data_IF_782455299295
#
_entry.id   IF_782455299295
#
_cell.length_a   1.000
_cell.length_b   1.000
_cell.length_c   1.000
_cell.angle_alpha   90.00
_cell.angle_beta   90.00
_cell.angle_gamma   90.00
#
_symmetry.space_group_name_H-M   'P 1'
#
loop_
_entity.id
_entity.type
_entity.pdbx_description
1 polymer ?
#
# COMPACT_ATOMS: atom_id res chain seq x y z
N UNK A 1 22.65 12.18 14.91
CA UNK A 1 21.90 12.01 16.51
C UNK A 1 21.43 12.85 16.68
N UNK A 2 20.05 12.24 16.87
CA UNK A 2 18.37 13.32 17.70
C UNK A 2 18.74 12.71 18.73
N UNK A 3 18.19 13.92 19.53
CA UNK A 3 18.65 13.54 20.76
C UNK A 3 17.10 12.46 21.54
N UNK A 4 17.70 11.72 22.47
CA UNK A 4 16.90 10.72 23.36
C UNK A 4 16.08 11.39 24.02
N UNK A 5 15.79 12.59 24.24
CA UNK A 5 15.13 13.59 25.25
C UNK A 5 13.40 13.36 24.75
N UNK A 6 13.28 13.35 23.74
CA UNK A 6 11.80 13.55 23.02
C UNK A 6 10.82 12.76 23.45
N UNK A 7 11.03 12.11 24.19
CA UNK A 7 9.90 10.69 25.15
C UNK A 7 10.73 10.64 26.06
N UNK A 8 10.00 11.11 27.11
CA UNK A 8 10.63 10.44 28.59
C UNK A 8 10.00 9.32 28.69
N UNK A 9 11.04 8.40 29.36
CA UNK A 9 10.59 6.98 29.37
C UNK A 9 9.51 7.07 30.28
N UNK A 10 8.64 5.76 30.09
CA UNK A 10 7.49 5.55 31.04
C UNK A 10 7.57 6.04 32.31
N UNK A 11 7.06 6.59 33.00
CA UNK A 11 6.95 7.28 34.00
C UNK A 11 7.39 6.47 35.42
N UNK A 12 6.70 4.83 35.03
CA UNK A 12 7.24 3.80 35.67
C UNK A 12 7.66 2.75 34.88
N UNK A 13 8.07 1.96 35.67
CA UNK A 13 8.98 0.29 35.03
C UNK A 13 7.83 -0.11 34.95
N UNK A 14 6.50 0.24 35.21
CA UNK A 14 5.17 -1.04 34.56
C UNK A 14 4.88 -0.06 33.50
N UNK A 15 4.50 -0.60 32.58
CA UNK A 15 3.05 -0.20 31.52
C UNK A 15 1.73 -0.86 31.83
N UNK A 16 0.74 -0.05 31.16
CA UNK A 16 -0.11 -0.15 31.08
C UNK A 16 -1.20 -0.10 29.99
N UNK A 17 -2.61 -0.76 29.82
CA UNK A 17 -3.38 -0.60 28.58
C UNK A 17 -3.42 1.24 27.95
N UNK A 18 -2.91 2.19 28.78
CA UNK A 18 -3.49 3.46 28.12
C UNK A 18 -1.77 3.83 27.66
N UNK A 19 -0.99 3.08 27.41
CA UNK A 19 0.51 3.03 27.08
C UNK A 19 -0.33 2.16 25.38
N UNK A 20 -0.48 0.93 25.34
CA UNK A 20 -0.44 -0.14 24.05
C UNK A 20 -1.53 0.88 23.46
N UNK A 21 -2.75 1.78 24.34
CA UNK A 21 -3.89 2.59 23.20
C UNK A 21 -3.35 4.13 22.82
N UNK A 22 -2.11 4.68 23.46
CA UNK A 22 -1.45 5.54 23.04
C UNK A 22 -0.82 4.81 21.71
N UNK A 23 -0.02 4.54 21.65
CA UNK A 23 0.83 3.87 20.45
C UNK A 23 -0.09 3.53 19.64
N UNK A 24 -1.15 2.83 19.36
CA UNK A 24 -1.93 2.44 18.75
C UNK A 24 -2.55 3.62 17.81
N UNK A 25 -3.05 4.81 18.65
CA UNK A 25 -3.34 5.92 18.12
C UNK A 25 -2.88 6.40 17.24
N UNK A 26 -1.22 6.76 17.63
CA UNK A 26 0.00 7.85 16.54
C UNK A 26 0.06 6.63 16.09
N UNK A 27 -0.20 5.43 15.94
CA UNK A 27 0.40 4.86 14.43
C UNK A 27 -1.09 5.14 13.85
N UNK A 28 -2.06 5.31 13.51
CA UNK A 28 -3.21 5.42 13.15
C UNK A 28 -2.91 6.98 12.44
N UNK A 29 -2.79 7.85 13.54
CA UNK A 29 -2.26 9.40 13.08
C UNK A 29 -1.63 9.11 11.82
N UNK A 30 -0.62 8.81 12.36
CA UNK A 30 0.74 8.28 11.42
C UNK A 30 0.34 8.00 9.71
N UNK A 31 -0.34 6.95 10.68
CA UNK A 31 -0.95 6.25 8.78
C UNK A 31 -2.11 6.99 7.98
N UNK A 32 -2.55 8.18 8.72
CA UNK A 32 -3.72 8.98 8.25
C UNK A 32 -2.71 10.44 7.20
N UNK A 33 -1.09 10.28 8.08
CA UNK A 33 -0.47 11.49 6.96
C UNK A 33 0.25 10.93 5.80
N UNK A 34 0.53 9.78 5.78
CA UNK A 34 1.09 8.59 4.93
C UNK A 34 -0.07 8.58 3.60
N UNK A 35 -1.34 8.55 3.73
CA UNK A 35 -2.62 8.19 2.95
C UNK A 35 -2.67 9.39 1.71
N UNK A 36 -2.72 10.63 2.96
CA UNK A 36 -2.21 11.90 2.01
C UNK A 36 -1.58 12.53 1.72
N UNK A 37 -0.09 12.11 2.11
CA UNK A 37 1.04 12.98 1.75
C UNK A 37 2.33 12.38 0.95
N UNK A 38 1.94 10.67 0.96
CA UNK A 38 3.02 10.06 0.85
C UNK A 38 3.86 9.11 2.40
N UNK A 39 4.86 8.48 2.43
CA UNK A 39 4.87 7.60 3.39
C UNK A 39 6.50 9.12 3.81
N UNK A 40 7.03 9.81 2.92
CA UNK A 40 8.38 10.40 3.21
C UNK A 40 7.68 11.47 4.00
N UNK A 41 6.31 11.84 4.21
CA UNK A 41 5.92 12.96 4.95
C UNK A 41 6.02 12.57 6.72
N UNK A 42 5.44 11.50 7.01
CA UNK A 42 5.75 10.39 8.22
C UNK A 42 6.59 9.82 8.81
N UNK A 43 7.70 9.49 8.07
CA UNK A 43 8.89 7.87 8.16
C UNK A 43 9.55 8.56 9.42
N UNK A 44 10.15 9.17 9.62
CA UNK A 44 10.90 9.70 10.71
C UNK A 44 10.59 9.80 11.99
N UNK A 45 9.29 10.53 11.99
CA UNK A 45 8.13 10.76 12.65
C UNK A 45 7.63 8.95 13.48
N UNK A 46 7.58 7.84 12.32
CA UNK A 46 7.27 6.37 12.76
C UNK A 46 8.37 6.05 13.24
N UNK A 47 9.48 6.21 12.74
CA UNK A 47 10.72 5.50 12.94
C UNK A 47 11.06 6.41 14.46
N UNK A 48 11.16 7.46 14.84
CA UNK A 48 10.99 7.73 16.33
C UNK A 48 9.91 7.10 17.18
N UNK A 49 8.59 6.85 16.95
CA UNK A 49 7.99 5.71 17.50
C UNK A 49 8.18 4.51 18.03
N UNK A 50 9.33 4.22 16.67
CA UNK A 50 10.27 2.62 17.35
C UNK A 50 10.38 2.62 18.54
N UNK A 51 11.30 3.95 18.30
CA UNK A 51 12.11 3.62 19.29
C UNK A 51 11.58 3.63 21.00
N UNK A 52 10.15 4.49 20.76
CA UNK A 52 9.49 4.55 22.02
C UNK A 52 8.29 3.06 22.28
N UNK A 53 8.34 2.44 21.28
CA UNK A 53 7.75 0.90 21.12
C UNK A 53 8.74 0.07 21.81
N UNK A 54 10.21 0.24 21.96
CA UNK A 54 11.27 -0.57 22.00
C UNK A 54 11.49 -0.61 23.67
N UNK A 55 11.42 0.74 24.29
CA UNK A 55 10.85 0.98 25.76
C UNK A 55 10.20 0.54 26.24
N UNK A 56 8.27 0.63 25.59
CA UNK A 56 7.17 -0.29 25.79
C UNK A 56 8.18 -1.66 26.77
N UNK A 57 8.35 -2.41 25.17
CA UNK A 57 8.71 -3.60 24.91
C UNK A 57 9.70 -4.04 26.45
N UNK A 58 10.87 -3.15 26.83
CA UNK A 58 11.53 -3.41 27.72
C UNK A 58 10.61 -3.20 29.39
N UNK A 59 9.54 -2.63 29.04
CA UNK A 59 8.98 -2.41 30.46
C UNK A 59 8.40 -3.15 31.07
N UNK A 60 8.25 -3.77 32.52
CA UNK A 60 7.04 -4.78 32.88
C UNK A 60 5.69 -4.55 32.64
N UNK A 61 5.52 -5.35 32.46
CA UNK A 61 3.46 -5.35 31.52
C UNK A 61 2.48 -7.11 32.53
N UNK A 62 1.84 -6.66 32.59
CA UNK A 62 0.97 -8.17 32.81
C UNK A 62 0.53 -8.72 31.31
N UNK A 63 0.39 -10.41 31.12
CA UNK A 63 0.20 -10.88 30.00
C UNK A 63 -0.67 -10.08 28.96
N UNK A 64 -1.71 -9.75 29.63
CA UNK A 64 -2.81 -9.26 28.63
C UNK A 64 -2.27 -8.10 28.05
N UNK A 65 -1.41 -7.43 28.65
CA UNK A 65 -1.14 -5.94 28.27
C UNK A 65 0.37 -6.06 27.13
N UNK A 66 1.43 -7.08 27.79
CA UNK A 66 2.07 -7.99 26.64
C UNK A 66 1.41 -8.23 25.62
N UNK A 67 0.28 -9.24 25.53
CA UNK A 67 -0.37 -9.50 24.15
C UNK A 67 -0.62 -8.64 23.56
N UNK A 68 -1.82 -7.31 23.66
CA UNK A 68 -1.78 -6.11 22.93
C UNK A 68 -0.60 -5.35 22.41
N UNK A 69 0.18 -4.86 23.51
CA UNK A 69 1.88 -4.31 23.38
C UNK A 69 2.37 -4.99 22.02
N UNK A 70 2.32 -6.02 21.88
CA UNK A 70 2.82 -6.85 20.81
C UNK A 70 2.43 -6.58 19.49
N UNK A 71 0.84 -6.72 18.89
CA UNK A 71 -0.24 -6.65 18.16
C UNK A 71 0.28 -4.96 17.94
N UNK A 72 0.45 -4.25 18.66
CA UNK A 72 0.23 -2.44 18.73
C UNK A 72 1.72 -2.34 17.68
N UNK A 73 2.90 -2.96 18.79
CA UNK A 73 4.29 -3.03 17.99
C UNK A 73 4.53 -3.66 16.33
N UNK A 74 3.94 -4.71 16.11
CA UNK A 74 3.64 -5.10 15.04
C UNK A 74 3.03 -4.28 13.62
N UNK A 75 2.05 -3.59 14.54
CA UNK A 75 1.34 -2.23 13.68
C UNK A 75 2.22 -1.43 13.32
N UNK A 76 2.82 -0.75 13.79
CA UNK A 76 3.70 0.56 14.25
C UNK A 76 4.69 -0.41 13.02
N UNK A 77 5.63 -1.31 12.91
CA UNK A 77 6.65 -2.48 11.96
C UNK A 77 6.00 -1.83 10.98
N UNK A 78 4.70 -2.46 10.72
CA UNK A 78 3.99 -2.69 9.45
C UNK A 78 3.70 -1.04 8.55
N UNK A 79 3.90 -0.07 9.49
CA UNK A 79 3.40 1.40 8.92
C UNK A 79 5.37 1.35 8.78
N UNK A 80 5.96 1.04 9.41
CA UNK A 80 7.41 1.67 9.23
C UNK A 80 7.95 1.19 8.12
N UNK A 81 7.53 -0.32 7.77
CA UNK A 81 8.01 -1.10 6.42
C UNK A 81 7.03 -0.51 5.78
N UNK A 82 6.23 0.18 5.24
CA UNK A 82 5.36 0.60 4.19
C UNK A 82 5.64 1.89 3.53
N UNK A 83 6.37 3.10 4.88
CA UNK A 83 6.72 4.53 4.72
C UNK A 83 8.23 4.00 4.52
N UNK A 84 8.70 3.26 4.74
CA UNK A 84 10.38 2.92 3.99
C UNK A 84 9.90 2.52 2.29
N UNK A 85 9.31 1.51 2.33
CA UNK A 85 8.73 1.38 0.64
C UNK A 85 8.53 2.76 0.01
N UNK A 86 7.85 3.42 0.73
CA UNK A 86 7.71 4.62 -0.45
C UNK A 86 8.60 5.65 -0.52
N UNK A 87 9.56 5.16 0.64
CA UNK A 87 10.91 6.13 0.04
C UNK A 87 12.05 5.33 -0.72
N UNK A 88 11.75 4.46 -1.23
CA UNK A 88 12.69 3.42 -1.97
C UNK A 88 13.65 2.84 -1.18
N UNK A 89 13.59 2.82 0.37
CA UNK A 89 14.74 1.92 0.78
C UNK A 89 13.88 0.17 1.26
N UNK A 90 13.96 -0.06 0.03
CA UNK A 90 13.98 -1.15 0.18
C UNK A 90 14.39 -2.48 1.31
N UNK A 91 15.44 -2.51 1.03
CA UNK A 91 15.90 -3.52 3.08
C UNK A 91 15.49 -2.86 4.41
N UNK A 92 15.27 -1.67 4.45
CA UNK A 92 14.87 -0.93 5.64
C UNK A 92 13.16 -1.60 5.84
N UNK A 93 12.68 -1.65 4.37
CA UNK A 93 11.23 -2.24 4.56
C UNK A 93 10.97 -3.26 4.73
N UNK A 94 11.77 -4.37 4.20
CA UNK A 94 11.85 -5.69 3.92
C UNK A 94 11.92 -5.69 6.10
N UNK A 95 13.17 -5.61 6.77
CA UNK A 95 13.65 -5.26 8.07
C UNK A 95 12.09 -5.36 8.79
N UNK A 96 11.57 -3.78 8.54
CA UNK A 96 10.22 -3.60 9.01
C UNK A 96 9.42 -4.90 9.08
N UNK A 97 9.17 -5.38 8.36
CA UNK A 97 8.03 -6.41 7.72
C UNK A 97 8.59 -7.40 8.78
N UNK A 98 9.67 -7.82 8.15
CA UNK A 98 9.84 -9.32 9.12
C UNK A 98 9.68 -9.43 10.76
N UNK A 99 9.59 -7.90 11.40
CA UNK A 99 9.94 -7.33 12.68
C UNK A 99 8.64 -7.52 12.76
N UNK A 100 7.17 -7.31 11.96
CA UNK A 100 5.91 -7.32 11.98
C UNK A 100 5.01 -8.51 12.07
N UNK A 101 5.79 -9.38 11.51
CA UNK A 101 5.63 -10.74 11.37
C UNK A 101 5.62 -11.32 12.87
N UNK A 102 6.83 -11.12 13.38
CA UNK A 102 7.50 -11.91 14.09
C UNK A 102 6.98 -11.21 15.67
N UNK A 103 6.18 -10.13 15.87
CA UNK A 103 4.95 -9.90 16.74
C UNK A 103 3.64 -10.36 16.35
N UNK A 104 3.64 -10.25 14.92
CA UNK A 104 1.90 -10.50 14.64
C UNK A 104 1.47 -12.15 14.68
N UNK A 105 2.39 -12.88 14.98
CA UNK A 105 2.10 -14.36 15.28
C UNK A 105 0.98 -14.98 15.71
N UNK A 106 0.05 -14.21 16.49
CA UNK A 106 -1.06 -14.24 17.05
C UNK A 106 -2.11 -13.43 16.59
N UNK A 107 -1.81 -12.68 15.99
CA UNK A 107 -3.14 -12.02 14.86
C UNK A 107 -2.71 -11.99 13.09
N UNK A 108 -4.32 -12.97 12.63
CA UNK A 108 -4.16 -13.43 11.88
C UNK A 108 -4.16 -12.17 10.99
N UNK A 109 -5.57 -11.31 10.94
CA UNK A 109 -5.47 -10.12 10.16
C UNK A 109 -4.61 -9.28 9.93
N UNK A 110 -3.41 -9.23 11.10
CA UNK A 110 -2.51 -7.95 11.02
C UNK A 110 -1.39 -9.04 10.05
N UNK A 111 -1.29 -10.15 9.95
CA UNK A 111 -0.46 -10.91 9.75
C UNK A 111 -0.68 -11.14 7.92
N UNK A 112 -1.53 -11.03 7.88
CA UNK A 112 -2.48 -10.43 6.21
C UNK A 112 -2.10 -9.40 5.26
N UNK A 113 -2.45 -8.14 6.41
CA UNK A 113 -2.13 -6.96 6.08
C UNK A 113 -0.53 -6.96 5.66
N UNK A 114 0.46 -7.38 7.00
CA UNK A 114 1.60 -7.41 6.52
C UNK A 114 2.01 -8.63 5.31
N UNK A 115 1.73 -9.80 5.28
CA UNK A 115 2.14 -10.02 3.64
C UNK A 115 1.63 -9.71 2.76
N UNK A 116 0.27 -8.60 2.86
CA UNK A 116 0.07 -8.38 1.83
C UNK A 116 0.97 -7.19 1.05
N UNK A 117 0.98 -6.11 2.22
CA UNK A 117 2.12 -4.99 1.51
C UNK A 117 3.53 -5.92 1.60
N UNK A 118 4.18 -6.68 1.81
CA UNK A 118 5.56 -7.66 1.71
C UNK A 118 5.62 -7.81 0.33
N UNK A 119 4.07 -8.64 -0.29
CA UNK A 119 4.12 -8.66 -1.75
C UNK A 119 3.63 -7.78 -2.54
N UNK A 120 3.31 -6.65 -2.08
CA UNK A 120 3.41 -5.09 -2.52
C UNK A 120 4.84 -4.54 -3.08
N UNK A 121 6.03 -4.47 -2.08
CA UNK A 121 6.91 -4.54 -2.64
C UNK A 121 7.99 -5.44 -3.64
N UNK A 122 7.34 -6.88 -3.70
CA UNK A 122 8.43 -7.81 -4.22
C UNK A 122 7.50 -6.91 -6.15
N UNK A 123 6.21 -6.97 -5.99
CA UNK A 123 5.60 -6.75 -7.15
C UNK A 123 6.10 -5.47 -7.86
N UNK A 124 6.36 -4.70 -6.52
CA UNK A 124 7.07 -2.82 -7.24
C UNK A 124 8.64 -3.34 -8.26
N UNK A 125 9.13 -4.09 -7.65
CA UNK A 125 10.09 -3.92 -8.20
C UNK A 125 10.55 -5.37 -8.84
N UNK A 126 9.58 -5.48 -9.47
CA UNK A 126 9.81 -6.50 -10.64
C UNK A 126 9.94 -7.69 -10.41
N UNK A 127 9.42 -8.29 -9.23
CA UNK A 127 9.91 -9.77 -8.42
C UNK A 127 8.40 -10.43 -8.85
N UNK A 128 6.92 -10.56 -9.67
CA UNK A 128 5.66 -10.90 -9.68
C UNK A 128 5.72 -12.39 -9.12
N UNK A 129 6.62 -13.18 -9.29
CA UNK A 129 6.42 -14.55 -8.85
C UNK A 129 7.02 -14.70 -7.44
N UNK A 130 7.54 -14.04 -6.80
CA UNK A 130 7.82 -13.92 -5.41
C UNK A 130 6.18 -12.90 -4.56
N UNK A 131 6.46 -12.16 -5.48
CA UNK A 131 4.51 -11.18 -4.87
C UNK A 131 3.69 -12.51 -5.11
N UNK A 132 3.02 -13.19 -5.94
CA UNK A 132 2.35 -14.23 -6.05
C UNK A 132 2.51 -15.44 -4.19
N UNK A 133 3.83 -15.41 -4.22
CA UNK A 133 3.83 -16.45 -2.98
C UNK A 133 3.59 -15.79 -1.70
N UNK A 134 3.50 -14.45 -1.56
CA UNK A 134 2.59 -13.93 -0.51
C UNK A 134 1.48 -13.87 -0.85
N UNK A 135 0.27 -13.46 -2.14
CA UNK A 135 -0.47 -12.88 -2.16
C UNK A 135 -1.72 -14.51 -2.18
N UNK A 136 -1.17 -15.70 -2.44
CA UNK A 136 -1.60 -16.96 -2.36
C UNK A 136 -1.61 -17.67 -0.77
N UNK A 137 -0.99 -16.80 -0.16
CA UNK A 137 -1.36 -17.25 1.20
C UNK A 137 -2.65 -17.06 2.21
N UNK A 138 -3.82 -16.61 0.90
CA UNK A 138 -5.10 -16.22 1.23
C UNK A 138 -5.51 -15.39 2.73
N UNK A 139 -6.72 -14.93 2.85
CA UNK A 139 -7.28 -14.31 3.86
C UNK A 139 -8.04 -15.19 4.64
N UNK A 140 -8.58 -14.41 6.10
CA UNK A 140 -10.23 -15.29 6.42
C UNK A 140 -11.15 -14.29 6.10
N UNK A 141 -11.26 -13.01 5.93
CA UNK A 141 -12.28 -12.32 5.70
C UNK A 141 -12.53 -12.55 3.95
N UNK A 142 -13.77 -12.18 3.55
CA UNK A 142 -14.25 -12.39 2.09
C UNK A 142 -13.48 -10.35 1.29
N UNK A 143 -13.35 -9.77 2.24
CA UNK A 143 -12.71 -8.30 2.19
C UNK A 143 -10.87 -8.47 1.71
N UNK A 144 -10.71 -9.26 2.80
CA UNK A 144 -9.35 -9.34 2.87
C UNK A 144 -8.97 -10.43 1.81
N UNK A 145 -9.63 -11.14 1.01
CA UNK A 145 -9.36 -12.16 0.32
C UNK A 145 -9.66 -11.30 -1.14
N UNK A 146 -10.58 -10.46 -1.43
CA UNK A 146 -10.72 -9.68 -2.48
C UNK A 146 -9.34 -8.47 -2.63
N UNK A 147 -8.65 -7.99 -1.35
CA UNK A 147 -7.96 -7.51 -1.92
C UNK A 147 -6.53 -8.35 -2.12
N UNK A 148 -6.31 -9.62 -1.50
CA UNK A 148 -5.16 -10.58 -1.67
C UNK A 148 -5.14 -11.17 -3.86
N UNK A 149 -6.22 -11.40 -4.19
CA UNK A 149 -7.24 -11.75 -5.26
C UNK A 149 -6.09 -10.99 -6.27
N UNK A 150 -7.24 -9.91 -5.96
CA UNK A 150 -7.04 -8.48 -6.76
C UNK A 150 -5.11 -8.12 -6.97
N UNK A 151 -4.54 -8.59 -6.76
CA UNK A 151 -2.98 -8.31 -6.84
C UNK A 151 -2.21 -9.85 -6.85
N UNK A 152 -3.06 -10.55 -6.72
CA UNK A 152 -2.37 -11.70 -7.72
C UNK A 152 -2.77 -11.77 -9.11
N UNK A 153 -3.99 -11.37 -9.27
CA UNK A 153 -4.31 -10.51 -10.69
C UNK A 153 -3.33 -9.94 -11.34
N UNK A 154 -2.86 -8.48 -10.30
CA UNK A 154 -2.22 -7.70 -10.87
C UNK A 154 -0.62 -9.00 -11.28
N UNK A 155 -0.05 -9.73 -10.24
CA UNK A 155 1.07 -10.95 -10.62
C UNK A 155 0.87 -11.54 -11.63
N UNK A 156 -0.11 -11.83 -12.09
CA UNK A 156 -0.20 -12.64 -13.04
C UNK A 156 -0.08 -11.64 -14.46
N UNK A 157 -0.61 -10.04 -14.56
CA UNK A 157 -0.56 -9.26 -15.63
C UNK A 157 0.74 -9.25 -16.29
N UNK A 158 1.85 -8.73 -14.77
CA UNK A 158 2.99 -8.50 -15.11
C UNK A 158 3.74 -9.55 -15.76
N UNK A 159 3.30 -10.66 -15.61
CA UNK A 159 3.86 -11.80 -16.17
C UNK A 159 3.67 -12.31 -17.61
N UNK A 160 2.85 -11.28 -18.21
CA UNK A 160 1.76 -11.64 -19.70
C UNK A 160 1.01 -13.12 -19.48
N UNK A 161 0.26 -13.73 -18.16
CA UNK A 161 -0.80 -14.40 -18.09
C UNK A 161 -1.91 -13.83 -17.72
N UNK A 162 -2.63 -13.84 -19.08
CA UNK A 162 -3.88 -13.62 -19.25
C UNK A 162 -4.77 -13.64 -18.18
N UNK A 163 -5.19 -15.30 -18.83
CA UNK A 163 -6.17 -16.02 -18.07
C UNK A 163 -6.18 -16.24 -16.72
N UNK A 164 -4.80 -16.24 -16.44
CA UNK A 164 -4.74 -16.30 -14.91
C UNK A 164 -4.88 -15.28 -14.21
N UNK A 165 -5.10 -13.79 -14.87
CA UNK A 165 -5.33 -12.32 -14.16
C UNK A 165 -6.62 -12.52 -14.35
N UNK A 166 -6.86 -12.83 -15.32
CA UNK A 166 -8.56 -12.79 -15.63
C UNK A 166 -9.34 -13.27 -14.21
N UNK A 167 -9.14 -14.45 -14.61
CA UNK A 167 -9.05 -15.35 -13.26
C UNK A 167 -9.37 -14.90 -11.93
N UNK A 168 -7.76 -14.58 -11.23
CA UNK A 168 -7.81 -13.98 -10.33
C UNK A 168 -8.92 -12.32 -10.31
N UNK A 169 -8.91 -11.72 -11.36
CA UNK A 169 -9.83 -10.79 -11.11
C UNK A 169 -11.07 -11.20 -10.93
N UNK A 170 -11.68 -11.66 -11.32
CA UNK A 170 -12.81 -12.29 -11.04
C UNK A 170 -12.97 -12.80 -9.59
N UNK A 171 -12.10 -13.42 -9.33
CA UNK A 171 -12.46 -13.97 -8.01
C UNK A 171 -12.00 -12.95 -7.00
N UNK A 172 -11.50 -12.07 -7.13
CA UNK A 172 -11.46 -10.83 -6.27
C UNK A 172 -12.62 -9.80 -6.48
N UNK A 173 -13.52 -9.35 -7.72
CA UNK A 173 -14.48 -8.91 -7.62
C UNK A 173 -15.72 -10.42 -6.95
N UNK A 174 -16.05 -11.67 -7.15
CA UNK A 174 -16.67 -12.06 -6.21
C UNK A 174 -16.47 -12.73 -4.76
N UNK A 175 -15.17 -12.24 -4.04
CA UNK A 175 -14.92 -11.77 -2.94
C UNK A 175 -15.34 -10.71 -2.53
N UNK A 176 -15.19 -9.58 -3.00
CA UNK A 176 -16.03 -8.21 -3.01
C UNK A 176 -17.26 -7.64 -2.80
N UNK A 177 -17.93 -8.78 -3.61
CA UNK A 177 -19.79 -9.09 -3.50
C UNK A 177 -19.80 -9.90 -2.71
N UNK A 178 -19.38 -10.86 -1.61
CA UNK A 178 -19.52 -11.26 -0.72
C UNK A 178 -19.14 -10.65 0.64
N UNK A 179 -18.19 -9.33 0.93
CA UNK A 179 -17.72 -8.89 2.16
C UNK A 179 -19.04 -8.35 2.67
N UNK A 180 -19.20 -8.15 4.09
CA UNK A 180 -20.32 -7.25 4.70
C UNK A 180 -18.87 -6.31 5.37
N UNK A 181 -18.66 -5.25 4.57
CA UNK A 181 -17.40 -4.03 4.97
C UNK A 181 -18.01 -3.92 6.86
N UNK A 182 -19.07 -4.13 7.39
CA UNK A 182 -19.29 -4.30 9.29
C UNK A 182 -18.49 -4.62 9.72
N UNK A 183 -17.77 -6.04 9.13
CA UNK A 183 -17.45 -7.70 9.51
C UNK A 183 -15.60 -7.42 9.39
N UNK A 184 -15.39 -6.49 8.25
CA UNK A 184 -14.05 -6.22 7.67
C UNK A 184 -13.25 -5.62 8.84
N UNK A 185 -11.82 -6.05 8.78
CA UNK A 185 -10.59 -5.97 9.58
C UNK A 185 -10.13 -4.72 8.83
N UNK A 186 -9.85 -3.67 10.13
CA UNK A 186 -9.95 -2.02 10.02
C UNK A 186 -8.80 -1.58 8.74
N UNK A 187 -7.98 -2.44 9.07
CA UNK A 187 -6.76 -2.10 7.55
C UNK A 187 -7.41 -2.82 6.20
N UNK A 188 -8.37 -3.43 5.91
CA UNK A 188 -8.86 -3.82 5.01
C UNK A 188 -9.83 -2.78 4.16
N UNK A 189 -10.66 -1.80 5.08
CA UNK A 189 -11.67 -1.13 4.91
C UNK A 189 -11.51 -0.23 4.19
N UNK A 190 -10.33 0.23 3.42
CA UNK A 190 -9.88 0.90 2.59
C UNK A 190 -10.03 0.64 1.03
N UNK A 191 -10.51 -1.04 0.69
CA UNK A 191 -10.68 -1.70 -0.13
C UNK A 191 -12.48 -1.65 -0.68
N UNK A 192 -12.77 -0.66 -1.28
CA UNK A 192 -13.96 -0.32 -1.56
C UNK A 192 -14.10 -0.29 -3.12
N UNK A 193 -15.13 -0.20 -3.40
CA UNK A 193 -15.69 -0.43 -5.14
C UNK A 193 -14.48 0.64 -6.09
N UNK A 194 -14.26 1.96 -5.45
CA UNK A 194 -13.28 3.07 -6.10
C UNK A 194 -11.79 2.28 -6.37
N UNK A 195 -11.30 0.96 -4.68
CA UNK A 195 -10.34 0.76 -5.21
C UNK A 195 -9.99 -0.31 -6.04
N UNK A 196 -11.11 -1.06 -6.12
CA UNK A 196 -11.97 -2.38 -6.97
C UNK A 196 -11.77 -2.15 -8.46
N UNK A 197 -11.99 -0.88 -8.46
CA UNK A 197 -11.95 -0.42 -10.08
C UNK A 197 -10.38 0.28 -10.61
N UNK A 198 -9.76 0.80 -9.76
CA UNK A 198 -8.31 1.42 -9.73
C UNK A 198 -7.39 0.31 -9.68
N UNK A 199 -7.55 -0.63 -9.14
CA UNK A 199 -7.27 -2.37 -9.06
C UNK A 199 -7.28 -3.01 -10.60
N UNK A 200 -9.02 -2.83 -10.75
CA UNK A 200 -8.94 -3.50 -12.67
C UNK A 200 -8.54 -2.94 -13.68
N UNK A 201 -8.59 -1.57 -13.45
CA UNK A 201 -8.05 -0.53 -14.35
C UNK A 201 -6.57 -0.90 -14.41
N UNK A 202 -5.83 -1.18 -13.89
CA UNK A 202 -4.31 -1.32 -13.61
C UNK A 202 -4.23 -2.61 -14.19
N UNK A 203 -4.53 -3.42 -13.39
CA UNK A 203 -4.72 -5.22 -14.67
C UNK A 203 -5.13 -5.27 -15.85
N UNK A 204 -5.88 -4.24 -16.24
CA UNK A 204 -6.03 -4.29 -17.72
C UNK A 204 -5.05 -3.70 -18.42
N UNK A 205 -4.94 -2.35 -18.21
CA UNK A 205 -3.65 -1.75 -18.91
C UNK A 205 -2.40 -2.78 -18.38
N UNK A 206 -2.01 -2.94 -17.55
CA UNK A 206 -0.82 -4.34 -17.77
C UNK A 206 -0.64 -5.65 -18.78
N UNK A 207 -2.16 -5.96 -18.99
CA UNK A 207 -2.15 -6.61 -19.97
C UNK A 207 -2.50 -5.90 -21.38
N UNK A 208 -2.22 -4.89 -21.80
CA UNK A 208 -2.66 -3.93 -22.77
C UNK A 208 -4.43 -4.03 -22.83
N UNK A 209 -4.85 -4.04 -22.36
CA UNK A 209 -6.65 -4.21 -22.72
C UNK A 209 -6.97 -2.44 -22.46
N UNK A 210 -6.32 -1.93 -23.04
CA UNK A 210 -6.88 -0.06 -23.11
C UNK A 210 -8.57 0.40 -23.24
N UNK A 211 -9.21 -0.84 -23.69
CA UNK A 211 -10.67 -0.53 -23.91
C UNK A 211 -11.59 -1.09 -22.70
N UNK A 212 -10.89 -1.95 -21.42
CA UNK A 212 -11.01 -2.21 -20.75
C UNK A 212 -10.67 -1.36 -19.36
N UNK A 213 -9.52 -0.95 -19.70
CA UNK A 213 -8.40 0.21 -18.52
C UNK A 213 -9.25 1.22 -18.74
N UNK A 214 -9.66 2.41 -20.03
CA UNK A 214 -9.27 3.45 -19.85
C UNK A 214 -11.30 3.95 -18.34
N UNK A 215 -12.16 3.17 -19.07
CA UNK A 215 -13.12 3.90 -18.09
C UNK A 215 -13.09 3.29 -17.11
N UNK A 216 -12.42 1.97 -16.70
CA UNK A 216 -12.42 1.79 -15.08
C UNK A 216 -11.12 2.68 -14.36
N UNK A 217 -10.31 3.24 -15.16
CA UNK A 217 -9.37 4.50 -14.32
C UNK A 217 -9.70 5.65 -14.36
N UNK A 218 -10.86 6.10 -15.22
CA UNK A 218 -10.99 7.26 -15.52
C UNK A 218 -12.45 7.65 -14.24
N UNK A 219 -12.85 6.39 -14.14
CA UNK A 219 -14.00 6.70 -12.59
C UNK A 219 -13.16 6.64 -11.56
N UNK A 220 -11.80 5.72 -11.67
CA UNK A 220 -11.51 5.78 -10.00
C UNK A 220 -10.60 6.90 -9.86
N UNK A 221 -9.91 7.49 -10.93
CA UNK A 221 -9.61 9.13 -10.70
C UNK A 221 -10.83 10.27 -10.40
N UNK A 222 -11.82 10.20 -10.87
CA UNK A 222 -13.02 10.80 -10.34
C UNK A 222 -13.40 10.93 -9.09
N UNK A 223 -13.33 9.82 -8.43
CA UNK A 223 -13.72 9.28 -7.35
C UNK A 223 -12.93 9.12 -6.41
N UNK A 224 -11.82 9.08 -6.66
CA UNK A 224 -10.77 8.94 -5.86
C UNK A 224 -10.17 10.84 -4.98
N UNK A 225 -10.35 10.82 -3.65
CA UNK A 225 -10.28 12.28 -3.28
C UNK A 225 -9.21 12.39 -2.89
N UNK A 226 -8.35 13.90 -2.34
CA UNK A 226 -7.29 14.59 -1.85
C UNK A 226 -7.30 13.68 -0.68
N UNK A 227 -7.45 12.35 -0.45
CA UNK A 227 -7.27 11.80 1.20
C UNK A 227 -6.50 10.59 0.26
N UNK A 228 -6.56 10.02 -1.00
CA UNK A 228 -6.28 9.30 -1.75
C UNK A 228 -5.40 9.74 -2.71
N UNK A 229 -4.21 10.99 -2.62
CA UNK A 229 -3.81 11.17 -3.67
C UNK A 229 -2.70 10.40 -4.43
N UNK A 230 -2.11 9.87 -3.37
CA UNK A 230 -1.22 8.63 -4.37
C UNK A 230 -1.30 7.62 -5.18
N UNK A 231 -2.55 6.72 -4.50
CA UNK A 231 -3.49 5.84 -5.35
C UNK A 231 -4.21 6.75 -6.58
N UNK A 232 -4.74 7.82 -6.24
CA UNK A 232 -5.02 8.45 -7.83
C UNK A 232 -4.09 9.43 -8.34
N UNK A 233 -2.78 9.22 -8.39
CA UNK A 233 -1.83 9.58 -9.42
C UNK A 233 -1.31 8.40 -10.22
N UNK A 234 -1.67 6.99 -9.23
CA UNK A 234 -0.85 5.65 -9.80
C UNK A 234 -2.32 6.09 -11.05
N UNK A 235 -3.18 5.91 -10.67
CA UNK A 235 -4.19 5.32 -11.54
C UNK A 235 -4.25 6.88 -12.85
N UNK A 236 -3.83 7.77 -12.62
CA UNK A 236 -3.39 8.90 -13.73
C UNK A 236 -2.32 8.21 -14.60
N UNK A 237 -1.53 7.72 -13.82
CA UNK A 237 -0.22 7.46 -14.69
C UNK A 237 -0.71 6.17 -15.99
N UNK A 238 -1.87 5.14 -15.13
CA UNK A 238 -2.23 4.09 -16.15
C UNK A 238 -2.68 4.28 -17.38
N UNK A 239 -3.83 5.70 -16.58
CA UNK A 239 -4.57 5.75 -18.13
C UNK A 239 -3.84 6.92 -19.05
N UNK A 240 -2.50 7.69 -18.65
CA UNK A 240 -1.56 8.22 -19.62
C UNK A 240 -1.17 6.87 -20.32
N UNK A 241 -0.91 5.69 -19.68
CA UNK A 241 0.09 4.77 -20.46
C UNK A 241 -1.20 4.51 -21.38
N UNK A 242 -2.38 4.22 -20.98
CA UNK A 242 -3.20 3.35 -22.16
C UNK A 242 -3.62 4.89 -22.81
N UNK A 243 -3.78 5.80 -22.97
CA UNK A 243 -3.39 6.57 -24.03
C UNK A 243 -2.65 6.25 -24.90
N UNK A 244 -1.47 6.62 -24.39
CA UNK A 244 -0.08 6.28 -25.30
C UNK A 244 -0.07 5.11 -26.00
N UNK A 245 -0.64 3.80 -25.75
CA UNK A 245 -0.79 2.64 -26.19
C UNK A 245 -1.97 2.67 -27.49
N UNK A 246 -2.67 3.21 -26.89
CA UNK A 246 -4.12 3.92 -28.08
C UNK A 246 -3.17 4.34 -28.84
N UNK A 247 -2.21 5.19 -28.87
CA UNK A 247 -1.75 6.33 -29.70
C UNK A 247 -2.79 7.88 -29.69
N UNK A 248 -3.84 7.50 -28.46
CA UNK A 248 -3.97 8.79 -28.35
C UNK A 248 -3.47 9.87 -27.81
N UNK A 249 -2.12 10.43 -28.01
CA UNK A 249 -0.91 11.52 -27.83
C UNK A 249 -1.61 12.85 -27.21
N UNK A 250 -2.37 13.26 -27.28
CA UNK A 250 -3.51 15.00 -27.00
C UNK A 250 -3.85 14.41 -25.43
N UNK A 251 -4.60 13.74 -25.47
CA UNK A 251 -4.98 12.95 -24.27
C UNK A 251 -4.19 12.49 -23.23
N UNK A 252 -3.34 11.48 -23.83
CA UNK A 252 -2.05 10.79 -23.39
C UNK A 252 -1.39 12.27 -22.55
N UNK A 253 -1.01 13.12 -23.12
CA UNK A 253 -0.05 14.03 -22.79
C UNK A 253 -0.92 15.15 -21.74
N UNK A 254 -1.54 15.15 -21.92
CA UNK A 254 -3.14 16.13 -20.95
C UNK A 254 -2.88 15.00 -19.28
N UNK A 255 -3.40 14.00 -19.41
CA UNK A 255 -3.47 12.97 -18.46
C UNK A 255 -1.86 12.97 -17.86
N UNK A 256 -0.75 12.67 -18.56
CA UNK A 256 0.06 12.40 -18.51
C UNK A 256 0.88 13.77 -17.45
N UNK A 257 0.64 15.18 -17.92
CA UNK A 257 0.91 16.15 -17.26
C UNK A 257 0.21 16.25 -16.14
N UNK A 258 -0.85 16.09 -15.65
CA UNK A 258 -2.38 15.59 -14.22
C UNK A 258 -1.09 15.03 -13.38
N UNK A 259 -0.70 13.70 -14.31
CA UNK A 259 0.26 12.97 -13.03
C UNK A 259 1.45 13.83 -12.28
N UNK A 260 2.52 13.99 -13.30
CA UNK A 260 3.51 14.67 -13.34
C UNK A 260 3.34 15.71 -11.64
N UNK A 261 2.17 16.68 -12.35
CA UNK A 261 1.32 18.04 -11.73
C UNK A 261 1.27 17.26 -9.76
N UNK A 262 0.68 16.23 -9.76
CA UNK A 262 0.18 15.63 -8.82
C UNK A 262 1.19 15.12 -7.90
N UNK A 263 2.51 14.55 -8.61
CA UNK A 263 3.66 13.87 -8.25
C UNK A 263 4.28 14.63 -7.52
N UNK A 264 4.50 16.21 -7.64
CA UNK A 264 5.23 16.97 -7.09
C UNK A 264 5.01 17.29 -5.53
N UNK A 265 3.43 17.43 -5.25
CA UNK A 265 3.22 17.43 -3.73
C UNK A 265 3.38 15.83 -3.38
N UNK A 266 3.75 15.33 -3.34
CA UNK A 266 3.95 13.60 -2.95
C UNK A 266 5.56 13.74 -2.20
N UNK A 267 5.26 13.08 -1.34
CA UNK A 267 6.73 12.68 -0.72
C UNK A 267 6.93 10.82 -0.99
N UNK A 268 6.71 10.24 -1.76
CA UNK A 268 6.42 9.11 -2.72
C UNK A 268 7.53 8.72 -3.66
N UNK A 269 8.57 7.81 -3.10
CA UNK A 269 9.27 7.83 -4.57
C UNK A 269 8.72 6.62 -5.33
N UNK A 270 8.06 5.36 -5.03
CA UNK A 270 6.95 4.98 -5.79
C UNK A 270 6.61 5.24 -7.09
N UNK A 271 5.71 6.93 -6.74
CA UNK A 271 5.06 7.61 -8.15
C UNK A 271 6.15 7.44 -8.93
N UNK A 272 7.32 8.53 -8.37
CA UNK A 272 8.42 8.12 -9.89
C UNK A 272 8.89 7.39 -10.67
N UNK A 273 8.71 5.84 -9.68
CA UNK A 273 9.36 4.69 -10.21
C UNK A 273 8.22 3.96 -11.28
N UNK A 274 6.80 4.53 -10.71
CA UNK A 274 5.65 3.94 -11.73
C UNK A 274 5.62 5.08 -13.10
N UNK A 275 6.05 6.12 -12.66
CA UNK A 275 6.44 6.88 -14.38
C UNK A 275 7.43 6.95 -15.20
N UNK A 276 8.16 5.87 -14.66
CA UNK A 276 9.36 5.42 -16.04
C UNK A 276 8.88 4.69 -17.04
N UNK A 277 7.67 3.56 -16.94
CA UNK A 277 7.24 3.04 -17.73
C UNK A 277 6.29 4.07 -18.64
N UNK A 278 5.33 4.92 -18.06
CA UNK A 278 4.56 6.04 -18.67
C UNK A 278 5.44 6.85 -19.71
N UNK A 279 6.70 7.33 -19.10
CA UNK A 279 7.52 8.34 -19.59
C UNK A 279 7.99 7.75 -20.70
N UNK A 280 8.64 6.32 -20.72
CA UNK A 280 8.82 5.46 -22.16
C UNK A 280 8.43 5.34 -23.41
N UNK A 281 6.62 5.15 -22.78
CA UNK A 281 5.51 4.81 -23.62
C UNK A 281 5.56 6.18 -24.39
N UNK A 282 5.26 7.22 -24.08
CA UNK A 282 5.73 8.66 -24.24
C UNK A 282 6.30 8.55 -25.46
N UNK A 283 7.99 8.85 -24.82
CA UNK A 283 9.48 8.68 -25.31
C UNK A 283 9.31 7.49 -26.89
N UNK A 284 8.06 6.94 -27.14
CA UNK A 284 8.02 5.76 -28.09
C UNK A 284 7.38 6.16 -29.09
N UNK A 285 6.40 7.20 -28.92
CA UNK A 285 5.84 8.39 -30.00
C UNK A 285 6.53 9.84 -29.76
N UNK A 286 7.90 9.59 -29.35
CA UNK A 286 7.71 11.16 -29.43
C UNK A 286 7.42 12.53 -28.59
N UNK A 287 7.08 12.24 -27.79
CA UNK A 287 6.22 12.96 -26.62
C UNK A 287 7.40 12.93 -25.72
N UNK A 288 7.31 14.75 -25.37
CA UNK A 288 8.05 15.13 -24.02
C UNK A 288 7.12 15.35 -23.13
N UNK A 289 7.19 14.74 -21.66
CA UNK A 289 6.10 15.60 -20.88
C UNK A 289 7.18 15.73 -20.00
N UNK A 290 7.78 16.55 -20.43
CA UNK A 290 9.04 17.86 -19.92
C UNK A 290 9.62 18.51 -20.66
#
# INVERSE_FOLDING_TARGET
>A
MTDPAYFPPPHSARIGMSDVEQLKSQTRSLRSVDYRHGGGACRDAVVVRIYWAQQLLAAEASDHVRARLLTAVADLHNLAGWTSFDCGQVGAAYHHFDRALDFARHDEDLTTNIVYRRGRVHLHHGAPGDALAYFQRGAQTPLASSIMHANEAWAYARQARSDEALRALGRAQDAFAAADVRHAPDWARFHDETDLLSLTGIVHTELGDTATAIPALLTAVERLGPAMARSRTFCLIALATCHFLDGDLDEGKAVGSRAMSAAEDLRSERVWDRMRPMLRAAAAHGVSLR
#
